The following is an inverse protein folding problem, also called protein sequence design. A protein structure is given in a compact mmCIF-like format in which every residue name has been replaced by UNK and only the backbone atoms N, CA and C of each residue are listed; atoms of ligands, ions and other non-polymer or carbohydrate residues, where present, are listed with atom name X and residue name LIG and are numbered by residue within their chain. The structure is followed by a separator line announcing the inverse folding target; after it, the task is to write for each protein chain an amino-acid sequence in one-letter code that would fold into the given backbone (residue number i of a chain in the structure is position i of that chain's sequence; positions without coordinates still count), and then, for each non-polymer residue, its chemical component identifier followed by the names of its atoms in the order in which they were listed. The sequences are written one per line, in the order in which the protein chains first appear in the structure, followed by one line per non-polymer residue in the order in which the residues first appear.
data_IF_028037664965
#
_entry.id   IF_028037664965
#
_cell.length_a   1.000
_cell.length_b   1.000
_cell.length_c   1.000
_cell.angle_alpha   90.00
_cell.angle_beta   90.00
_cell.angle_gamma   90.00
#
_symmetry.space_group_name_H-M   'P 1'
#
loop_
_entity.id
_entity.type
_entity.pdbx_description
1 polymer ?
#
# COMPACT_ATOMS: atom_id res chain seq x y z
N UNK A 1 9.96 15.93 0.49
CA UNK A 1 10.75 14.70 0.98
C UNK A 1 10.58 13.79 -0.26
N UNK A 2 11.91 13.15 -0.69
CA UNK A 2 11.59 12.05 -1.66
C UNK A 2 12.43 11.04 -0.77
N UNK A 3 11.65 9.64 -0.93
CA UNK A 3 12.56 8.28 -0.60
C UNK A 3 13.73 8.10 -0.50
N UNK A 4 13.96 8.26 -1.94
CA UNK A 4 15.41 7.99 -2.79
C UNK A 4 16.71 8.69 -2.39
N UNK A 5 16.26 9.75 -1.69
CA UNK A 5 17.58 10.68 -1.37
C UNK A 5 18.09 9.91 -0.16
N UNK A 6 17.39 8.90 0.33
CA UNK A 6 17.30 9.00 2.28
C UNK A 6 17.56 7.15 1.92
N UNK A 7 17.20 6.39 0.87
CA UNK A 7 17.01 4.72 0.70
C UNK A 7 18.52 4.12 1.07
N UNK A 8 18.38 3.80 1.59
CA UNK A 8 19.98 2.68 1.53
C UNK A 8 19.46 1.21 1.42
N UNK A 9 20.08 1.04 0.61
CA UNK A 9 20.10 -0.22 -0.51
C UNK A 9 20.98 -1.59 0.67
N UNK A 10 20.70 -1.91 1.88
CA UNK A 10 20.86 -3.05 1.87
C UNK A 10 21.10 -4.11 1.02
N UNK A 11 21.90 -5.12 0.63
CA UNK A 11 21.46 -6.26 0.14
C UNK A 11 21.22 -7.17 0.47
N UNK A 12 20.78 -7.65 2.17
CA UNK A 12 20.28 -8.42 2.97
C UNK A 12 18.80 -8.48 2.72
N UNK A 13 18.63 -7.18 2.84
CA UNK A 13 17.00 -7.12 3.11
C UNK A 13 16.62 -7.42 1.81
N UNK A 14 17.40 -6.97 0.39
CA UNK A 14 16.71 -7.33 -1.02
C UNK A 14 16.56 -9.24 -0.93
N UNK A 15 17.76 -9.34 -0.43
CA UNK A 15 17.99 -10.86 -0.60
C UNK A 15 16.48 -11.83 0.20
N UNK A 16 15.87 -10.85 1.17
CA UNK A 16 14.81 -11.71 2.22
C UNK A 16 13.96 -11.37 0.96
N UNK A 17 13.55 -10.24 0.18
CA UNK A 17 12.52 -10.28 -0.39
C UNK A 17 12.70 -11.05 -1.56
N UNK A 18 13.50 -11.21 -2.77
CA UNK A 18 13.62 -12.81 -3.03
C UNK A 18 13.10 -13.95 -3.00
N UNK A 19 13.89 -14.20 -1.35
CA UNK A 19 13.48 -15.42 -1.12
C UNK A 19 11.73 -15.63 -0.89
N UNK A 20 10.84 -14.35 -0.93
CA UNK A 20 9.51 -15.03 -0.92
C UNK A 20 9.19 -14.34 -1.91
N UNK A 21 9.73 -14.34 -3.08
CA UNK A 21 9.65 -14.27 -4.60
C UNK A 21 9.22 -13.14 -5.08
N UNK A 22 9.17 -11.66 -4.32
CA UNK A 22 9.46 -10.27 -4.60
C UNK A 22 10.59 -9.85 -5.39
N UNK A 23 10.07 -9.90 -6.72
CA UNK A 23 11.05 -9.13 -7.69
C UNK A 23 11.17 -7.67 -7.75
N UNK A 24 9.91 -6.83 -7.53
CA UNK A 24 9.93 -5.70 -7.35
C UNK A 24 9.67 -4.91 -5.92
N UNK A 25 9.60 -3.96 -5.22
CA UNK A 25 8.88 -3.50 -4.60
C UNK A 25 8.97 -2.11 -4.50
N UNK A 26 7.47 -1.69 -3.55
CA UNK A 26 7.29 -0.26 -3.50
C UNK A 26 8.21 0.14 -2.19
N UNK A 27 8.68 1.39 -2.37
CA UNK A 27 9.50 2.20 -1.35
C UNK A 27 8.45 3.90 -0.83
N UNK A 28 7.73 3.57 -0.07
CA UNK A 28 7.07 3.90 0.99
C UNK A 28 7.58 5.07 2.38
N UNK A 29 7.48 6.75 2.10
CA UNK A 29 7.92 7.42 2.68
C UNK A 29 6.82 7.35 4.28
N UNK A 30 7.55 7.28 5.69
CA UNK A 30 7.60 6.72 6.88
C UNK A 30 6.42 7.82 7.84
N UNK A 31 7.08 9.12 7.43
CA UNK A 31 7.22 10.66 8.38
C UNK A 31 5.78 11.18 8.05
N UNK A 32 5.50 11.85 9.49
CA UNK A 32 4.92 12.99 8.61
C UNK A 32 3.56 12.53 8.24
N UNK A 33 2.06 13.37 8.25
CA UNK A 33 0.79 13.44 7.12
C UNK A 33 1.49 13.44 5.87
N UNK A 34 1.56 14.75 5.32
CA UNK A 34 2.27 14.75 4.18
C UNK A 34 4.18 13.99 4.23
N UNK A 35 3.82 12.68 3.88
CA UNK A 35 5.26 12.45 3.63
C UNK A 35 6.01 12.04 2.36
N UNK A 36 5.84 12.66 1.91
CA UNK A 36 6.39 13.05 0.45
C UNK A 36 6.42 11.77 -0.47
N UNK A 37 6.80 11.79 -1.84
CA UNK A 37 7.06 10.87 -2.83
C UNK A 37 7.71 9.35 -2.34
N UNK A 38 7.35 8.43 -2.86
CA UNK A 38 7.43 7.01 -3.07
C UNK A 38 8.58 7.08 -4.14
N UNK A 39 8.68 5.35 -4.06
CA UNK A 39 9.63 5.00 -5.81
C UNK A 39 9.50 3.35 -5.84
N UNK A 40 9.42 2.83 -7.15
CA UNK A 40 9.76 1.49 -6.83
C UNK A 40 11.33 0.81 -7.63
N UNK A 41 11.45 0.02 -6.88
CA UNK A 41 12.75 -0.38 -7.12
C UNK A 41 12.73 -1.99 -7.36
N UNK A 42 13.84 -2.53 -7.94
CA UNK A 42 13.98 -4.39 -8.60
C UNK A 42 14.87 -4.79 -6.90
N UNK A 43 14.45 -6.06 -6.53
CA UNK A 43 15.10 -6.59 -5.22
C UNK A 43 16.61 -7.26 -6.19
N UNK A 44 17.27 -6.86 -7.16
CA UNK A 44 18.38 -7.15 -7.31
C UNK A 44 19.58 -7.17 -7.03
N UNK A 45 20.80 -7.26 -7.14
CA UNK A 45 21.64 -7.16 -6.74
C UNK A 45 22.76 -6.13 -7.83
N UNK A 46 22.43 -5.21 -8.49
CA UNK A 46 23.13 -4.16 -9.29
C UNK A 46 23.19 -2.92 -8.37
N UNK A 47 23.66 -1.66 -9.07
CA UNK A 47 24.07 -0.80 -8.86
C UNK A 47 22.29 0.20 -8.38
N UNK A 48 22.39 1.19 -6.99
CA UNK A 48 20.99 1.32 -7.36
C UNK A 48 20.57 2.31 -8.47
N UNK A 49 20.86 2.74 -8.98
CA UNK A 49 20.49 3.75 -10.34
C UNK A 49 19.69 2.65 -11.75
N UNK A 50 20.29 1.37 -11.26
CA UNK A 50 19.81 0.38 -12.20
C UNK A 50 18.46 -0.53 -11.81
N UNK A 51 18.58 -0.28 -10.14
CA UNK A 51 17.31 -0.72 -9.26
C UNK A 51 16.57 -0.39 -9.21
N UNK A 52 16.02 1.53 -9.22
CA UNK A 52 15.43 2.03 -9.77
C UNK A 52 14.78 2.09 -10.43
N UNK A 53 13.53 1.65 -10.61
CA UNK A 53 12.24 1.69 -12.45
C UNK A 53 11.15 3.32 -11.98
N UNK A 54 11.11 3.38 -10.67
CA UNK A 54 10.68 4.38 -10.90
C UNK A 54 10.93 5.18 -9.49
N UNK A 55 11.76 6.33 -9.89
CA UNK A 55 11.96 7.35 -8.97
C UNK A 55 11.54 8.18 -7.92
N UNK A 56 10.47 8.64 -8.73
CA UNK A 56 9.36 9.26 -8.11
C UNK A 56 8.42 9.31 -8.27
N UNK A 57 7.62 8.19 -7.60
CA UNK A 57 6.26 7.58 -7.64
C UNK A 57 5.38 8.73 -6.80
N UNK A 58 4.14 8.06 -6.47
CA UNK A 58 2.61 8.70 -5.56
C UNK A 58 3.36 9.68 -4.46
N UNK A 59 2.26 10.49 -4.85
CA UNK A 59 2.63 11.30 -3.28
C UNK A 59 1.62 10.69 -2.55
N UNK A 60 2.60 10.23 -0.78
CA UNK A 60 2.37 9.55 0.16
C UNK A 60 1.44 11.23 1.20
N UNK A 61 0.30 10.55 1.88
CA UNK A 61 -0.24 11.14 2.77
C UNK A 61 -1.01 9.81 4.11
N UNK A 62 -0.63 10.31 5.42
CA UNK A 62 -1.19 9.58 6.40
C UNK A 62 -1.72 10.29 7.34
N UNK A 63 -3.04 9.84 7.81
CA UNK A 63 -3.55 10.35 8.94
C UNK A 63 -2.95 9.81 9.85
N UNK A 64 -1.68 10.09 10.44
CA UNK A 64 -1.05 9.34 11.72
C UNK A 64 -1.20 10.74 12.29
N UNK A 65 -1.54 10.90 13.44
CA UNK A 65 -1.60 11.69 14.96
C UNK A 65 -0.92 11.55 16.09
N UNK A 66 -0.13 10.38 15.86
CA UNK A 66 0.81 9.28 17.10
C UNK A 66 1.90 10.14 16.51
N UNK A 67 2.55 11.52 17.13
CA UNK A 67 3.68 11.87 16.93
C UNK A 67 4.59 11.24 18.95
N UNK A 68 5.50 10.77 18.72
CA UNK A 68 6.61 10.71 19.88
C UNK A 68 7.10 12.06 20.04
N UNK A 69 6.95 13.08 19.22
CA UNK A 69 7.25 14.32 19.82
C UNK A 69 6.56 15.17 19.85
N UNK A 70 6.90 15.98 21.31
CA UNK A 70 5.44 16.86 21.59
C UNK A 70 5.07 17.76 21.32
N UNK A 71 5.70 18.27 20.13
CA UNK A 71 5.58 19.81 19.53
C UNK A 71 5.02 19.55 17.89
N UNK A 72 4.78 18.12 17.59
CA UNK A 72 4.10 17.70 15.88
C UNK A 72 2.55 18.27 15.59
N UNK A 73 2.35 19.13 15.07
CA UNK A 73 1.11 19.38 15.11
C UNK A 73 0.48 19.09 13.43
N UNK A 74 -0.59 18.51 13.43
CA UNK A 74 -1.64 18.17 14.08
C UNK A 74 -1.54 16.75 14.81
N UNK A 75 -2.27 17.30 15.75
CA UNK A 75 -2.74 15.84 16.84
C UNK A 75 -3.71 15.24 17.21
N UNK A 76 -4.71 15.94 16.06
CA UNK A 76 -5.96 15.07 15.98
C UNK A 76 -6.28 14.53 14.66
N UNK A 77 -7.44 14.06 14.36
CA UNK A 77 -7.39 13.55 12.83
C UNK A 77 -8.05 14.27 12.55
N UNK A 78 -9.03 15.39 12.89
CA UNK A 78 -9.83 16.72 12.41
C UNK A 78 -8.91 17.27 11.90
N UNK A 79 -7.48 17.52 12.83
CA UNK A 79 -6.18 18.94 12.11
C UNK A 79 -6.00 18.13 11.28
N UNK A 80 -5.69 17.08 11.20
CA UNK A 80 -5.07 16.23 10.08
C UNK A 80 -5.59 16.34 8.67
N UNK A 81 -7.26 15.99 8.68
CA UNK A 81 -8.23 16.33 7.51
C UNK A 81 -8.13 17.79 7.19
N UNK A 82 -8.24 18.64 8.43
CA UNK A 82 -8.07 20.43 7.96
C UNK A 82 -6.28 20.79 7.33
N UNK A 83 -5.30 20.08 7.89
CA UNK A 83 -4.09 19.86 6.70
C UNK A 83 -4.28 19.81 5.53
N UNK A 84 -4.54 18.61 5.61
CA UNK A 84 -5.25 17.78 3.98
C UNK A 84 -5.70 18.99 3.35
N UNK A 85 -6.73 19.05 3.90
CA UNK A 85 -7.74 20.12 2.96
C UNK A 85 -7.07 21.69 2.71
N UNK A 86 -6.38 22.29 3.51
CA UNK A 86 -5.69 23.34 3.56
C UNK A 86 -4.51 23.30 2.23
N UNK A 87 -4.22 22.56 2.21
CA UNK A 87 -2.48 22.31 1.77
C UNK A 87 -2.94 22.51 0.04
N UNK A 88 -4.05 21.58 -0.32
CA UNK A 88 -4.78 21.05 -1.39
C UNK A 88 -5.07 22.56 -1.93
N UNK A 89 -5.77 23.22 -1.11
CA UNK A 89 -6.23 24.50 -1.59
C UNK A 89 -5.17 25.91 -1.35
N UNK A 90 -3.92 25.69 -0.82
CA UNK A 90 -2.93 26.06 -1.19
C UNK A 90 -2.20 25.87 -2.49
N UNK A 91 -2.10 24.59 -2.42
CA UNK A 91 -1.31 24.36 -3.71
C UNK A 91 -2.56 24.80 -5.48
N UNK A 92 -4.06 24.61 -5.00
CA UNK A 92 -4.35 25.07 -6.09
C UNK A 92 -4.62 26.39 -6.12
N UNK A 93 -4.66 27.28 -5.34
CA UNK A 93 -4.15 28.64 -4.94
C UNK A 93 -3.22 29.70 -5.66
N UNK A 94 -2.17 28.56 -5.43
CA UNK A 94 -0.86 29.03 -6.34
C UNK A 94 -0.50 28.97 -7.76
N UNK A 95 -1.37 28.03 -8.51
CA UNK A 95 -1.45 27.86 -9.85
C UNK A 95 -2.26 29.31 -10.71
N UNK A 96 -3.31 29.92 -9.52
CA UNK A 96 -4.16 31.03 -10.11
C UNK A 96 -3.46 32.44 -10.30
N UNK A 97 -2.60 32.52 -9.31
CA UNK A 97 -1.46 33.99 -9.02
C UNK A 97 -0.51 34.22 -10.52
N UNK A 98 -0.76 35.42 -10.68
CA UNK A 98 0.19 35.75 -12.16
C UNK A 98 1.35 36.69 -11.33
N UNK A 99 1.85 36.28 -9.31
CA UNK A 99 2.52 37.28 -9.47
C UNK A 99 3.49 37.17 -8.84
N UNK A 100 5.07 37.28 -8.32
CA UNK A 100 5.67 36.92 -7.58
C UNK A 100 5.38 35.77 -6.28
N UNK A 101 4.82 34.98 -6.35
CA UNK A 101 4.34 34.45 -5.28
C UNK A 101 6.41 33.69 -4.69
N UNK A 102 6.04 34.01 -3.26
CA UNK A 102 7.30 33.08 -2.74
C UNK A 102 7.45 31.46 -3.16
N UNK A 103 8.56 31.52 -3.24
CA UNK A 103 8.81 29.62 -4.08
C UNK A 103 8.83 29.04 -2.78
N UNK A 104 7.33 28.05 -2.84
CA UNK A 104 6.99 26.91 -1.50
C UNK A 104 7.44 25.81 -2.34
N UNK A 105 8.84 25.00 -2.52
CA UNK A 105 8.74 23.48 -2.97
C UNK A 105 7.81 22.33 -2.19
N UNK A 106 7.23 22.66 -1.13
CA UNK A 106 6.20 21.71 -0.75
C UNK A 106 5.15 21.38 -1.77
N UNK A 107 4.56 23.02 -2.02
CA UNK A 107 3.10 23.35 -2.57
C UNK A 107 3.32 22.80 -4.24
N UNK A 108 5.07 23.10 -4.80
CA UNK A 108 5.11 22.93 -5.68
C UNK A 108 5.04 21.48 -5.86
N UNK A 109 5.41 20.39 -4.84
CA UNK A 109 5.22 19.11 -5.35
C UNK A 109 4.15 18.48 -5.35
N UNK A 110 3.05 19.50 -5.13
CA UNK A 110 1.50 18.84 -4.89
C UNK A 110 0.97 19.28 -6.93
N UNK A 111 1.57 20.14 -7.18
CA UNK A 111 1.05 20.30 -8.23
C UNK A 111 0.52 19.44 -9.49
N UNK A 112 1.54 18.50 -9.32
CA UNK A 112 1.44 17.32 -10.49
C UNK A 112 0.29 16.17 -10.00
N UNK A 113 -0.04 16.18 -8.75
CA UNK A 113 -1.18 15.69 -8.05
C UNK A 113 -2.60 16.45 -8.02
N UNK A 114 -2.73 17.39 -8.09
CA UNK A 114 -3.90 18.09 -9.08
C UNK A 114 -3.83 18.29 -10.28
N UNK A 115 -3.49 18.19 -10.89
CA UNK A 115 -3.02 17.64 -12.57
C UNK A 115 -3.69 16.54 -13.18
N UNK A 116 -3.38 15.25 -11.94
CA UNK A 116 -3.52 13.91 -12.04
C UNK A 116 -2.34 13.67 -12.72
N UNK A 117 -1.35 14.17 -12.77
CA UNK A 117 -0.03 13.53 -13.57
C UNK A 117 0.84 12.29 -12.13
N UNK A 118 0.50 12.39 -10.92
CA UNK A 118 0.78 11.73 -9.79
C UNK A 118 -0.67 11.63 -9.03
N UNK A 119 -0.17 10.33 -8.67
CA UNK A 119 -1.12 9.54 -7.87
C UNK A 119 -1.01 9.82 -6.54
N UNK A 120 -2.51 10.28 -5.52
CA UNK A 120 -2.47 10.58 -4.06
C UNK A 120 -2.63 8.91 -3.93
N UNK A 121 -1.58 8.58 -2.93
CA UNK A 121 -1.55 7.58 -2.05
C UNK A 121 -2.25 8.03 -0.34
N UNK A 122 -3.03 7.29 0.03
CA UNK A 122 -3.40 7.67 1.33
C UNK A 122 -3.69 6.27 2.12
N UNK A 123 -3.18 7.13 3.12
CA UNK A 123 -3.22 6.01 4.27
C UNK A 123 -3.78 6.16 5.80
N UNK A 124 -5.57 6.03 5.43
CA UNK A 124 -6.85 7.12 6.36
C UNK A 124 -6.66 6.17 7.92
N UNK A 125 -6.02 5.17 8.09
CA UNK A 125 -5.75 4.21 9.57
C UNK A 125 -7.25 3.93 10.05
N UNK A 126 -8.40 4.22 9.06
CA UNK A 126 -9.79 3.61 9.44
C UNK A 126 -10.86 3.96 8.82
N UNK A 127 -12.13 3.12 8.24
CA UNK A 127 -12.69 3.39 6.93
C UNK A 127 -13.56 4.71 7.48
N UNK A 128 -13.97 5.23 8.09
CA UNK A 128 -14.71 6.31 8.61
C UNK A 128 -13.46 7.60 7.73
N UNK A 129 -12.15 6.89 7.96
CA UNK A 129 -11.17 8.09 7.65
C UNK A 129 -10.67 8.44 6.13
N UNK A 130 -10.80 6.91 5.73
CA UNK A 130 -11.17 6.50 4.66
C UNK A 130 -11.81 7.83 3.52
N UNK A 131 -13.51 7.09 3.74
CA UNK A 131 -14.65 7.88 3.69
C UNK A 131 -14.33 9.57 3.54
N UNK A 132 -13.87 9.85 4.32
CA UNK A 132 -13.71 11.04 4.54
C UNK A 132 -12.01 11.75 3.68
N UNK A 133 -11.45 11.47 3.61
CA UNK A 133 -9.81 11.58 2.73
C UNK A 133 -10.70 11.61 1.49
N UNK A 134 -10.92 10.63 1.16
CA UNK A 134 -12.03 10.05 -0.38
C UNK A 134 -12.66 11.41 -0.75
N UNK A 135 -13.61 11.65 0.31
CA UNK A 135 -14.60 13.23 -0.21
C UNK A 135 -13.49 14.50 -0.26
N UNK A 136 -12.85 14.37 0.50
CA UNK A 136 -11.78 15.61 0.23
C UNK A 136 -11.42 15.53 -0.94
N UNK A 137 -10.53 14.43 -1.37
CA UNK A 137 -9.51 13.93 -2.55
C UNK A 137 -10.45 14.51 -3.73
N UNK A 138 -12.02 14.20 -3.52
CA UNK A 138 -12.65 14.21 -4.77
C UNK A 138 -13.06 15.83 -5.02
N UNK A 139 -13.33 16.44 -4.02
CA UNK A 139 -13.63 17.84 -4.73
C UNK A 139 -12.19 18.54 -4.89
N UNK A 140 -10.99 18.03 -4.79
CA UNK A 140 -9.93 18.70 -6.06
C UNK A 140 -9.59 18.04 -7.12
N UNK A 141 -11.00 16.81 -7.42
CA UNK A 141 -10.92 16.09 -8.43
C UNK A 141 -9.33 15.10 -8.76
N UNK A 142 -9.58 14.66 -7.72
CA UNK A 142 -8.10 13.70 -7.16
C UNK A 142 -8.84 12.19 -7.07
N UNK A 143 -8.77 11.34 -7.45
CA UNK A 143 -8.71 10.16 -7.82
C UNK A 143 -7.64 9.58 -6.92
N UNK A 144 -7.44 8.78 -5.51
CA UNK A 144 -6.48 8.29 -4.36
C UNK A 144 -6.80 6.86 -4.70
N UNK A 145 -5.42 6.40 -4.12
CA UNK A 145 -5.47 5.25 -4.13
C UNK A 145 -5.49 4.95 -2.33
N UNK A 146 -6.22 4.24 -1.40
CA UNK A 146 -6.27 3.99 -0.05
C UNK A 146 -5.78 2.61 0.20
N UNK A 147 -5.30 3.09 1.40
CA UNK A 147 -4.60 2.05 2.45
C UNK A 147 -5.86 1.45 3.31
N UNK A 148 -6.12 0.10 3.03
CA UNK A 148 -7.23 -0.58 3.49
C UNK A 148 -6.93 -0.62 4.76
N UNK A 149 -7.65 -0.01 6.34
CA UNK A 149 -7.25 -0.72 7.92
C UNK A 149 -7.45 -1.75 8.12
N UNK A 150 -7.93 -2.25 7.70
CA UNK A 150 -8.58 -3.75 8.19
C UNK A 150 -9.34 -3.66 8.66
N UNK A 151 -10.63 -2.83 8.78
CA UNK A 151 -11.64 -2.88 9.34
C UNK A 151 -12.95 -2.11 8.45
N UNK A 152 -12.81 -2.02 7.27
CA UNK A 152 -13.71 -2.24 6.18
C UNK A 152 -14.77 -2.77 6.58
N UNK A 153 -14.83 -4.28 6.86
CA UNK A 153 -16.34 -4.63 7.19
C UNK A 153 -17.56 -4.33 8.17
N UNK A 154 -16.64 -3.39 9.21
CA UNK A 154 -17.43 -2.33 10.13
C UNK A 154 -18.26 -1.52 9.46
N UNK A 155 -18.43 -0.90 8.03
CA UNK A 155 -19.16 0.08 7.60
C UNK A 155 -18.97 -0.28 5.81
N UNK A 156 -20.17 -0.99 5.18
CA UNK A 156 -19.82 -1.49 4.33
C UNK A 156 -19.93 -0.74 3.35
N UNK A 157 -21.50 0.10 3.97
CA UNK A 157 -22.23 1.48 3.22
C UNK A 157 -21.25 2.52 2.88
N UNK A 158 -19.87 3.01 3.88
CA UNK A 158 -19.19 3.76 3.38
C UNK A 158 -17.78 3.36 2.15
N UNK A 159 -17.83 2.06 2.36
CA UNK A 159 -16.69 1.45 1.10
C UNK A 159 -17.25 1.23 0.28
N UNK A 160 -18.84 0.91 -0.29
CA UNK A 160 -19.81 1.27 -1.52
C UNK A 160 -19.87 2.16 -2.16
N UNK A 161 -19.71 3.32 -1.03
CA UNK A 161 -19.68 5.15 -2.04
C UNK A 161 -17.93 5.16 -2.28
N UNK A 162 -16.89 4.14 -2.16
CA UNK A 162 -15.59 4.48 -2.36
C UNK A 162 -15.33 3.76 -3.82
N UNK A 163 -15.69 4.72 -5.02
CA UNK A 163 -14.32 3.96 -6.01
C UNK A 163 -13.36 4.46 -6.82
N UNK A 164 -11.99 3.63 -6.14
CA UNK A 164 -11.02 4.44 -5.77
C UNK A 164 -10.20 3.07 -6.05
N UNK A 165 -9.08 2.76 -6.12
CA UNK A 165 -7.88 1.66 -6.05
C UNK A 165 -7.30 1.27 -4.80
N UNK A 166 -7.36 -0.01 -3.75
CA UNK A 166 -6.68 -0.27 -2.66
C UNK A 166 -5.86 -0.99 -2.57
N UNK A 167 -4.83 -0.49 -1.38
CA UNK A 167 -3.87 -1.80 -1.26
C UNK A 167 -4.31 -2.10 0.34
N UNK A 168 -4.49 -3.27 0.33
CA UNK A 168 -4.64 -4.31 1.05
C UNK A 168 -3.85 -4.81 1.86
N UNK A 169 -3.42 -4.11 2.86
CA UNK A 169 -2.21 -5.21 3.97
C UNK A 169 -2.78 -6.69 4.29
N UNK A 170 -1.71 -7.67 3.72
CA UNK A 170 -1.90 -9.25 4.62
C UNK A 170 -1.82 -8.58 5.85
N UNK A 171 -2.06 -7.92 6.37
CA UNK A 171 -1.86 -8.86 8.26
C UNK A 171 -3.51 -8.76 9.27
N UNK A 172 -3.55 -9.89 9.08
CA UNK A 172 -4.89 -9.94 9.89
C UNK A 172 -4.67 -10.33 11.48
N UNK A 173 -5.36 -10.09 12.55
CA UNK A 173 -5.27 -10.51 13.79
C UNK A 173 -5.22 -11.88 13.72
N UNK A 174 -4.55 -12.40 14.87
CA UNK A 174 -4.10 -13.46 15.62
C UNK A 174 -5.88 -14.02 16.29
N UNK A 175 -5.93 -15.32 16.19
CA UNK A 175 -6.90 -15.95 16.61
C UNK A 175 -6.82 -15.35 18.70
N UNK A 176 -8.24 -14.74 19.37
CA UNK A 176 -8.10 -14.97 20.59
C UNK A 176 -7.18 -16.31 21.69
N UNK A 177 -6.60 -16.12 22.36
CA UNK A 177 -6.40 -17.21 23.04
C UNK A 177 -7.33 -17.32 23.89
N UNK A 178 -8.37 -18.02 24.25
CA UNK A 178 -9.16 -18.84 25.36
C UNK A 178 -8.93 -20.20 25.61
N UNK A 179 -7.86 -20.72 26.34
CA UNK A 179 -7.62 -21.34 27.34
C UNK A 179 -8.48 -21.57 28.36
N UNK A 180 -9.06 -20.36 28.77
CA UNK A 180 -9.90 -20.57 30.12
C UNK A 180 -11.09 -20.27 29.94
N UNK A 181 -12.06 -20.68 30.62
CA UNK A 181 -13.65 -20.31 30.81
C UNK A 181 -14.12 -18.71 30.89
N UNK A 182 -12.83 -18.01 32.18
CA UNK A 182 -12.75 -16.99 31.93
C UNK A 182 -12.71 -16.11 30.99
N UNK A 183 -11.76 -16.69 30.27
CA UNK A 183 -11.23 -15.78 28.43
C UNK A 183 -12.13 -15.76 27.83
N UNK A 184 -13.32 -17.07 27.99
CA UNK A 184 -14.48 -17.16 27.10
C UNK A 184 -15.57 -15.96 27.69
N UNK A 185 -15.70 -15.48 28.73
CA UNK A 185 -16.62 -14.42 29.20
C UNK A 185 -16.03 -13.24 29.06
N UNK A 186 -14.50 -12.75 29.41
CA UNK A 186 -14.04 -11.80 29.12
C UNK A 186 -13.54 -11.25 27.48
N UNK A 187 -13.41 -12.28 26.71
CA UNK A 187 -13.55 -11.91 24.89
C UNK A 187 -14.68 -10.92 24.23
N UNK A 188 -13.58 -9.54 23.86
CA UNK A 188 -14.46 -8.53 23.21
C UNK A 188 -15.48 -9.30 22.35
N UNK A 189 -16.62 -8.99 21.54
CA UNK A 189 -16.90 -9.55 20.26
C UNK A 189 -16.56 -8.89 19.16
N UNK A 190 -16.09 -7.50 19.44
CA UNK A 190 -15.66 -6.59 18.49
C UNK A 190 -14.01 -7.25 18.01
N UNK A 191 -13.61 -8.06 18.99
CA UNK A 191 -12.09 -8.76 18.72
C UNK A 191 -12.35 -9.70 17.75
N UNK A 192 -13.67 -11.07 18.23
CA UNK A 192 -13.86 -11.72 17.24
C UNK A 192 -13.93 -11.66 16.14
N UNK A 193 -14.83 -10.38 15.67
CA UNK A 193 -15.46 -10.22 14.34
C UNK A 193 -14.14 -9.90 13.77
N UNK A 194 -13.56 -8.95 14.36
CA UNK A 194 -11.91 -8.19 13.68
C UNK A 194 -11.27 -9.51 13.30
N UNK A 195 -10.86 -10.59 14.06
CA UNK A 195 -10.04 -11.74 13.65
C UNK A 195 -11.04 -12.64 12.53
N UNK A 196 -12.10 -13.46 12.88
CA UNK A 196 -12.71 -13.89 11.77
C UNK A 196 -13.28 -12.59 10.12
N UNK A 197 -13.59 -11.56 10.51
CA UNK A 197 -13.65 -10.95 8.96
C UNK A 197 -12.66 -10.13 8.34
N UNK A 198 -11.84 -9.86 9.26
CA UNK A 198 -10.47 -9.24 8.60
C UNK A 198 -9.63 -10.08 6.83
N UNK A 199 -10.11 -11.39 7.21
CA UNK A 199 -9.47 -12.39 6.22
C UNK A 199 -10.08 -12.23 4.77
N UNK A 200 -11.49 -11.98 4.70
CA UNK A 200 -12.24 -11.60 4.05
C UNK A 200 -12.57 -10.28 3.03
N UNK A 201 -11.73 -9.46 3.85
CA UNK A 201 -11.81 -7.78 3.09
C UNK A 201 -11.33 -7.61 1.34
N UNK A 202 -10.04 -8.77 1.57
CA UNK A 202 -9.97 -8.80 -0.07
C UNK A 202 -10.48 -9.27 -1.06
N UNK A 203 -11.31 -10.42 -0.38
CA UNK A 203 -12.43 -11.09 -1.26
C UNK A 203 -13.48 -10.17 -1.40
N UNK A 204 -14.01 -9.10 -0.19
CA UNK A 204 -15.41 -8.46 -0.46
C UNK A 204 -15.09 -7.36 -1.34
N UNK A 205 -13.84 -6.40 -1.10
CA UNK A 205 -13.50 -5.66 -2.00
C UNK A 205 -13.27 -5.72 -3.54
N UNK A 206 -12.59 -6.79 -4.12
CA UNK A 206 -12.62 -7.38 -5.14
C UNK A 206 -13.89 -7.61 -5.80
N UNK A 207 -15.19 -8.56 -5.12
CA UNK A 207 -16.15 -8.52 -5.64
C UNK A 207 -17.25 -7.43 -5.52
N UNK A 208 -16.90 -6.18 -5.12
CA UNK A 208 -17.78 -4.71 -5.45
C UNK A 208 -16.89 -4.31 -6.41
N UNK A 209 -16.22 -4.93 -7.17
CA UNK A 209 -15.28 -4.41 -8.42
C UNK A 209 -13.85 -3.05 -8.11
N UNK A 210 -13.47 -3.70 -7.06
CA UNK A 210 -12.34 -2.54 -6.51
C UNK A 210 -11.13 -3.40 -7.37
N UNK A 211 -10.49 -2.59 -7.69
CA UNK A 211 -9.05 -2.75 -7.82
C UNK A 211 -8.28 -2.79 -6.70
N UNK A 212 -7.72 -4.36 -6.19
CA UNK A 212 -6.81 -4.41 -5.07
C UNK A 212 -5.31 -4.86 -5.17
N UNK A 213 -4.34 -4.22 -4.72
CA UNK A 213 -3.25 -4.75 -4.71
C UNK A 213 -3.14 -5.38 -3.18
N UNK A 214 -2.23 -6.49 -2.78
CA UNK A 214 -2.15 -6.61 -1.63
C UNK A 214 -0.70 -6.38 -1.14
N UNK A 215 -0.57 -6.20 0.12
CA UNK A 215 1.09 -5.46 0.69
C UNK A 215 1.20 -6.34 2.03
N UNK A 216 2.78 -6.24 1.80
CA UNK A 216 2.82 -6.35 3.52
C UNK A 216 3.10 -5.66 4.45
N UNK A 217 2.43 -4.40 3.95
CA UNK A 217 2.28 -2.92 4.94
C UNK A 217 1.83 -3.46 6.12
N UNK A 218 2.98 -3.05 7.33
CA UNK A 218 2.69 -3.74 8.74
C UNK A 218 2.56 -5.20 9.17
N UNK A 219 2.94 -5.85 8.25
CA UNK A 219 3.52 -7.07 8.89
C UNK A 219 4.57 -6.94 9.31
N UNK A 220 4.24 -7.93 10.62
CA UNK A 220 5.99 -8.04 11.60
C UNK A 220 6.61 -8.92 10.98
N UNK A 221 5.74 -10.03 10.79
CA UNK A 221 6.51 -11.20 10.26
C UNK A 221 6.35 -11.64 8.70
N UNK A 222 7.05 -10.72 8.11
CA UNK A 222 6.96 -11.08 6.07
C UNK A 222 6.62 -12.96 6.11
N UNK A 223 7.48 -13.85 6.51
CA UNK A 223 7.35 -14.74 6.26
C UNK A 223 5.78 -15.22 6.51
N UNK A 224 4.77 -14.85 7.33
CA UNK A 224 3.58 -14.98 7.32
C UNK A 224 2.35 -14.37 6.16
N UNK A 225 3.55 -14.13 5.27
CA UNK A 225 1.97 -13.00 4.24
C UNK A 225 1.92 -14.22 3.88
N UNK A 226 2.48 -14.98 3.01
CA UNK A 226 1.88 -16.48 1.80
C UNK A 226 0.87 -17.34 3.14
N UNK A 227 1.19 -17.27 4.29
CA UNK A 227 -0.43 -17.47 5.33
C UNK A 227 -1.60 -17.01 5.09
N UNK A 228 -1.76 -15.46 5.33
CA UNK A 228 -2.36 -14.89 5.08
C UNK A 228 -2.98 -14.76 3.88
N UNK A 229 -2.17 -14.96 3.14
CA UNK A 229 -2.78 -15.14 1.45
C UNK A 229 -3.40 -16.00 1.24
N UNK A 230 -2.93 -17.57 1.75
CA UNK A 230 -4.15 -18.58 1.49
C UNK A 230 -5.09 -18.17 2.50
N UNK A 231 -5.07 -18.15 3.80
CA UNK A 231 -6.27 -17.33 4.91
C UNK A 231 -7.02 -16.83 4.06
N UNK A 232 -7.09 -15.34 3.09
CA UNK A 232 -7.99 -14.75 2.27
C UNK A 232 -8.50 -15.82 0.82
N UNK A 233 -8.21 -16.19 0.49
CA UNK A 233 -8.00 -17.19 -0.24
C UNK A 233 -9.21 -18.38 0.05
N UNK A 234 -9.09 -19.16 1.40
CA UNK A 234 -9.91 -19.66 1.91
C UNK A 234 -11.28 -19.18 2.48
N UNK A 235 -11.06 -17.55 2.52
CA UNK A 235 -12.08 -16.72 2.59
C UNK A 235 -12.98 -16.09 1.44
N UNK A 236 -12.45 -16.47 0.24
CA UNK A 236 -13.17 -16.28 -0.84
C UNK A 236 -12.62 -15.48 -2.07
N UNK A 237 -11.40 -14.88 -1.73
CA UNK A 237 -10.52 -14.04 -2.62
C UNK A 237 -9.97 -15.36 -3.53
N UNK A 238 -10.43 -14.75 -5.02
CA UNK A 238 -10.45 -15.64 -5.86
C UNK A 238 -8.84 -16.04 -6.31
N UNK A 239 -7.97 -17.42 -6.72
CA UNK A 239 -6.66 -17.49 -6.96
C UNK A 239 -6.00 -16.54 -8.09
N UNK A 240 -6.68 -15.44 -9.12
CA UNK A 240 -6.97 -15.02 -10.03
C UNK A 240 -6.68 -13.33 -9.35
N UNK A 241 -7.90 -13.43 -8.91
CA UNK A 241 -7.68 -11.74 -7.89
C UNK A 241 -6.67 -11.81 -7.14
N UNK A 242 -6.21 -12.86 -6.58
CA UNK A 242 -4.53 -13.02 -5.66
C UNK A 242 -3.52 -12.48 -6.51
N UNK A 243 -3.57 -13.65 -7.49
CA UNK A 243 -2.50 -13.37 -8.34
C UNK A 243 -2.28 -11.49 -9.01
N UNK A 244 -3.46 -11.20 -9.48
CA UNK A 244 -3.19 -9.98 -9.62
C UNK A 244 -3.23 -8.81 -8.55
N UNK A 245 -3.31 -8.95 -7.68
CA UNK A 245 -3.40 -8.26 -6.95
C UNK A 245 -1.82 -8.27 -6.59
N UNK A 246 -0.65 -8.78 -6.79
CA UNK A 246 0.72 -9.10 -6.35
C UNK A 246 1.31 -8.82 -8.19
N UNK A 247 0.54 -9.20 -9.21
CA UNK A 247 1.33 -8.49 -10.19
C UNK A 247 0.60 -7.57 -11.13
N UNK A 248 -0.17 -7.48 -11.57
CA UNK A 248 -0.87 -6.68 -12.77
C UNK A 248 -1.33 -5.36 -11.87
N UNK A 249 -2.09 -5.65 -10.80
CA UNK A 249 -2.71 -4.31 -10.40
C UNK A 249 -2.02 -3.17 -9.74
N UNK A 250 -1.00 -3.92 -8.79
CA UNK A 250 0.55 -2.69 -8.58
C UNK A 250 0.92 -2.87 -9.63
N UNK A 251 1.26 -2.85 -10.59
CA UNK A 251 2.27 -2.60 -12.12
C UNK A 251 1.36 -1.87 -12.48
N UNK A 252 0.22 -1.54 -12.40
CA UNK A 252 -1.03 -0.43 -13.44
C UNK A 252 -1.13 1.12 -12.10
N UNK A 253 -0.91 0.45 -10.82
CA UNK A 253 -1.24 1.17 -9.35
C UNK A 253 0.31 2.40 -9.80
N UNK A 254 1.58 1.72 -10.14
CA UNK A 254 3.07 2.57 -10.36
C UNK A 254 3.06 2.74 -11.59
N UNK A 255 2.51 2.47 -12.48
CA UNK A 255 2.21 3.12 -14.41
C UNK A 255 4.02 1.93 -14.71
N UNK A 256 4.23 1.17 -14.04
CA UNK A 256 5.11 0.24 -14.63
C UNK A 256 4.54 -0.87 -16.09
N UNK A 257 2.80 -1.22 -15.99
CA UNK A 257 2.21 -2.03 -16.67
C UNK A 257 3.30 -2.17 -18.40
N UNK A 258 3.52 -1.50 -18.40
CA UNK A 258 4.48 -1.57 -19.84
C UNK A 258 5.69 -2.26 -19.61
N UNK A 259 6.31 -2.15 -18.49
CA UNK A 259 7.63 -2.75 -17.84
C UNK A 259 7.75 -4.58 -17.15
N UNK A 260 6.42 -4.45 -16.45
CA UNK A 260 6.20 -5.58 -15.63
C UNK A 260 4.94 -5.97 -15.68
N UNK A 261 4.46 -6.88 -14.61
CA UNK A 261 2.95 -7.42 -13.93
C UNK A 261 2.44 -8.23 -15.05
N UNK A 262 3.00 -8.81 -15.80
CA UNK A 262 2.77 -9.97 -17.19
C UNK A 262 3.88 -11.01 -17.12
N UNK A 263 3.79 -11.84 -17.71
CA UNK A 263 4.94 -12.69 -18.89
C UNK A 263 4.48 -12.83 -20.13
N UNK A 264 5.28 -11.37 -20.44
CA UNK A 264 5.09 -10.95 -21.55
C UNK A 264 6.21 -10.60 -22.79
N UNK A 265 6.50 -10.98 -23.90
CA UNK A 265 7.65 -10.48 -24.47
C UNK A 265 7.95 -8.88 -24.55
N UNK A 266 9.23 -8.48 -24.60
CA UNK A 266 9.25 -7.34 -24.07
C UNK A 266 9.41 -5.87 -22.73
N UNK A 267 8.88 -7.35 -22.04
CA UNK A 267 8.94 -6.58 -20.01
C UNK A 267 9.95 -7.43 -19.78
N UNK A 268 10.48 -6.56 -18.69
CA UNK A 268 11.58 -7.03 -17.75
C UNK A 268 11.12 -8.53 -17.20
N UNK A 269 12.27 -9.29 -17.34
CA UNK A 269 12.32 -10.79 -16.85
C UNK A 269 12.38 -10.91 -15.32
N UNK A 270 11.14 -10.38 -15.01
CA UNK A 270 11.27 -10.49 -13.47
C UNK A 270 10.03 -11.59 -13.00
N UNK A 271 10.75 -12.84 -12.36
CA UNK A 271 9.43 -13.43 -12.27
C UNK A 271 9.72 -14.84 -11.35
N UNK A 272 8.99 -15.42 -10.45
CA UNK A 272 9.51 -16.49 -9.67
C UNK A 272 8.90 -17.41 -10.41
N UNK A 273 9.83 -18.68 -9.91
CA UNK A 273 9.66 -20.11 -10.03
C UNK A 273 9.43 -20.74 -8.74
N UNK A 274 8.18 -21.45 -8.72
CA UNK A 274 7.89 -21.77 -7.68
C UNK A 274 7.82 -23.35 -7.73
N UNK A 275 7.91 -24.76 -6.86
CA UNK A 275 7.58 -25.98 -6.86
C UNK A 275 6.51 -26.57 -6.28
N UNK A 276 4.87 -26.28 -7.33
CA UNK A 276 3.59 -26.57 -6.74
C UNK A 276 2.74 -25.05 -7.20
N UNK A 277 2.34 -24.69 -6.06
CA UNK A 277 1.01 -23.66 -5.92
C UNK A 277 1.95 -22.22 -5.07
N UNK A 278 1.86 -21.35 -5.34
CA UNK A 278 2.48 -20.29 -5.20
C UNK A 278 1.53 -19.94 -3.65
N UNK A 279 0.54 -19.78 -3.57
CA UNK A 279 -0.86 -19.95 -2.72
C UNK A 279 -0.73 -20.62 -1.79
N UNK A 280 0.05 -21.79 -1.88
CA UNK A 280 0.36 -23.03 -0.70
C UNK A 280 1.49 -22.75 0.20
N UNK A 281 1.38 -22.14 1.69
CA UNK A 281 3.16 -21.56 1.94
C UNK A 281 3.88 -22.76 2.06
N UNK A 282 3.72 -23.56 2.19
CA UNK A 282 4.45 -25.28 2.08
C UNK A 282 5.34 -25.22 0.46
N UNK A 283 4.59 -24.85 -0.38
CA UNK A 283 5.18 -24.80 -1.60
C UNK A 283 6.85 -24.06 -2.17
N UNK A 284 7.95 -24.47 -1.90
CA UNK A 284 9.18 -23.88 -1.82
C UNK A 284 9.31 -22.76 -3.57
N UNK A 285 10.11 -22.00 -2.93
CA UNK A 285 10.42 -20.91 -4.12
C UNK A 285 11.80 -21.42 -4.62
N UNK A 286 11.86 -21.74 -5.55
CA UNK A 286 13.46 -22.16 -6.01
C UNK A 286 14.03 -21.25 -7.05
N UNK A 287 13.66 -19.91 -7.09
CA UNK A 287 13.99 -19.43 -7.80
C UNK A 287 13.52 -17.93 -8.16
N UNK A 288 14.07 -17.19 -8.05
CA UNK A 288 13.39 -15.45 -8.25
C UNK A 288 14.22 -14.90 -9.55
N UNK A 289 14.39 -14.36 -10.41
CA UNK A 289 14.64 -13.62 -11.54
C UNK A 289 14.15 -11.92 -11.37
N UNK A 290 15.46 -11.24 -11.82
CA UNK A 290 15.13 -10.06 -11.69
C UNK A 290 15.99 -9.31 -12.80
N UNK A 291 15.21 -8.67 -13.95
CA UNK A 291 15.85 -8.17 -15.25
C UNK A 291 16.57 -9.59 -15.86
N UNK A 292 16.20 -10.73 -15.90
CA UNK A 292 16.70 -11.63 -16.54
C UNK A 292 18.15 -12.66 -15.46
N UNK A 293 18.27 -11.69 -14.36
CA UNK A 293 19.35 -12.76 -13.49
C UNK A 293 18.79 -13.64 -12.46
N UNK A 294 19.02 -14.65 -12.84
CA UNK A 294 18.85 -15.89 -11.90
C UNK A 294 19.62 -15.80 -10.80
N UNK A 295 18.60 -15.94 -9.39
CA UNK A 295 18.56 -15.98 -7.96
C UNK A 295 18.04 -17.40 -7.41
N UNK A 296 18.93 -18.19 -7.38
CA UNK A 296 18.44 -19.37 -6.71
C UNK A 296 18.43 -19.45 -5.41
N UNK A 297 17.13 -20.32 -4.34
CA UNK A 297 16.79 -20.30 -3.12
C UNK A 297 16.96 -21.39 -2.50
#
# INVERSE_FOLDING_TARGET
YRVVDHWDFESDERKKWREMGFTAVQLSPSKGIWRGRGAVSLTGNDSPNRLLVQPLMMQHLALTTRSSQADEFPRSLMGALSLMRQTLLNAQYSTQQTGKLEYDPSLEALLPVLSGQTRLLIEPGSVLMASRTHQIANAFGIRPILVASGQEWRRPDLVSGIDTAWIVPMRFPQAPQLDEEADWEAVELDLLRQWDWAPEIPAWLNDMGQRIALSLHGLSDHKAFRKHLRQAIDRGLSPQAALAGMTTVPAEMCDLSDQMGTLTPGKLANLCVVEGDYFDPQSPIRETWVQGRRYPH
#
